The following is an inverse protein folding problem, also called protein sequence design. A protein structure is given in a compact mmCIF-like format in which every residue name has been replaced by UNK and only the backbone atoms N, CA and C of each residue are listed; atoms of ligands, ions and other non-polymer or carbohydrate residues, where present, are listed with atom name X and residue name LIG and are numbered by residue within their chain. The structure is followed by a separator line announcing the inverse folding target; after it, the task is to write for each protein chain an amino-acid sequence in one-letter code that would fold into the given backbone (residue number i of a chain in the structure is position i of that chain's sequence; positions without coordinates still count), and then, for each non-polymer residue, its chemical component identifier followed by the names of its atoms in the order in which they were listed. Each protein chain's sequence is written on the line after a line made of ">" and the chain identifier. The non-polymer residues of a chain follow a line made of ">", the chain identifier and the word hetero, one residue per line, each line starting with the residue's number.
data_IF_532623022209
#
_entry.id   IF_532623022209
#
_cell.length_a   1.000
_cell.length_b   1.000
_cell.length_c   1.000
_cell.angle_alpha   90.00
_cell.angle_beta   90.00
_cell.angle_gamma   90.00
#
_symmetry.space_group_name_H-M   'P 1'
#
loop_
_entity.id
_entity.type
_entity.pdbx_description
1 polymer ?
#
# COMPACT_ATOMS: atom_id res chain seq x y z
N UNK A 1 -17.12 9.61 -8.00
CA UNK A 1 -17.18 9.73 -6.82
C UNK A 1 -15.56 9.87 -6.49
N UNK A 2 -14.89 10.75 -6.31
CA UNK A 2 -13.27 11.63 -6.24
C UNK A 2 -12.79 10.56 -4.99
N UNK A 3 -11.97 10.29 -4.73
CA UNK A 3 -11.23 9.41 -4.04
C UNK A 3 -11.52 9.46 -2.53
N UNK A 4 -13.19 8.64 -2.00
CA UNK A 4 -14.16 8.56 -1.00
C UNK A 4 -13.10 8.07 -0.16
N UNK A 5 -12.04 6.83 -0.08
CA UNK A 5 -11.13 6.34 0.51
C UNK A 5 -10.08 6.71 1.27
N UNK A 6 -9.49 8.69 0.61
CA UNK A 6 -8.81 8.99 1.17
C UNK A 6 -8.44 9.40 2.69
N UNK A 7 -7.87 9.25 3.53
CA UNK A 7 -7.67 9.29 5.08
C UNK A 7 -9.02 8.59 5.69
N UNK A 8 -9.21 7.36 5.07
CA UNK A 8 -10.03 5.94 5.80
C UNK A 8 -9.46 4.91 6.31
N UNK A 9 -9.85 4.46 7.19
CA UNK A 9 -9.35 3.01 7.93
C UNK A 9 -10.29 2.32 6.51
N UNK A 10 -9.89 0.97 6.43
CA UNK A 10 -10.73 0.19 5.81
C UNK A 10 -9.96 -1.55 5.83
N UNK A 11 -10.92 -2.54 5.30
CA UNK A 11 -10.24 -3.86 5.13
C UNK A 11 -10.56 -4.14 4.06
N UNK A 12 -9.13 -4.60 3.77
CA UNK A 12 -9.85 -5.38 2.03
C UNK A 12 -8.99 -6.79 2.00
N UNK A 13 -9.94 -7.34 1.49
CA UNK A 13 -9.65 -8.92 1.02
C UNK A 13 -8.84 -9.15 -0.31
N UNK A 14 -7.64 -9.67 -0.40
CA UNK A 14 -6.72 -9.85 -1.34
C UNK A 14 -6.70 -11.33 -1.86
N UNK A 15 -6.96 -12.01 -2.83
CA UNK A 15 -7.39 -12.68 -3.52
C UNK A 15 -6.08 -13.32 -4.17
N UNK A 16 -5.50 -12.37 -5.28
CA UNK A 16 -4.48 -12.52 -5.47
C UNK A 16 -3.30 -11.00 -5.69
N UNK A 17 -2.11 -11.95 -5.77
CA UNK A 17 -0.92 -10.65 -5.65
C UNK A 17 -0.56 -10.88 -7.25
N UNK A 18 0.23 -10.02 -7.63
CA UNK A 18 1.59 -9.68 -8.47
C UNK A 18 2.66 -9.04 -7.81
N UNK A 19 4.00 -9.30 -8.13
CA UNK A 19 5.20 -8.93 -7.93
C UNK A 19 6.11 -8.60 -9.16
N UNK A 20 6.38 -7.16 -9.53
CA UNK A 20 7.24 -6.64 -10.39
C UNK A 20 8.40 -5.59 -10.30
N UNK A 21 9.52 -6.07 -10.51
CA UNK A 21 10.84 -5.76 -10.46
C UNK A 21 11.26 -5.04 -12.11
N UNK A 22 12.08 -3.86 -12.22
CA UNK A 22 12.17 -3.44 -13.74
C UNK A 22 11.09 -3.07 -14.66
N UNK A 23 9.60 -3.30 -14.58
CA UNK A 23 8.60 -3.20 -15.30
C UNK A 23 8.03 -4.92 -15.32
N UNK A 24 9.03 -5.77 -14.77
CA UNK A 24 8.12 -6.87 -15.43
C UNK A 24 7.66 -7.83 -14.21
N UNK A 25 6.21 -8.55 -14.81
CA UNK A 25 6.05 -9.21 -13.62
C UNK A 25 7.09 -10.53 -12.91
N UNK A 26 7.98 -10.84 -12.05
CA UNK A 26 8.61 -11.51 -11.42
C UNK A 26 7.88 -12.98 -11.02
N UNK A 27 6.61 -12.56 -9.80
CA UNK A 27 6.12 -13.54 -8.94
C UNK A 27 4.78 -13.48 -9.22
N UNK A 28 3.46 -14.21 -9.11
CA UNK A 28 2.17 -13.93 -9.40
C UNK A 28 1.93 -15.28 -8.58
N UNK A 29 0.54 -15.23 -8.21
CA UNK A 29 -0.45 -16.63 -7.59
C UNK A 29 -1.99 -16.03 -6.86
N UNK A 30 -2.59 -17.07 -6.33
CA UNK A 30 -3.51 -16.92 -5.32
C UNK A 30 -2.97 -16.25 -4.26
N UNK A 31 -3.92 -15.55 -3.28
CA UNK A 31 -3.26 -15.54 -2.02
C UNK A 31 -4.81 -15.10 -1.03
N UNK A 32 -4.68 -15.25 -0.02
CA UNK A 32 -5.81 -15.06 1.22
C UNK A 32 -5.04 -14.33 2.22
N UNK A 33 -5.03 -12.88 1.93
CA UNK A 33 -4.85 -12.10 2.64
C UNK A 33 -5.64 -10.86 3.30
N UNK A 34 -5.75 -10.83 4.31
CA UNK A 34 -6.69 -9.16 4.85
C UNK A 34 -5.72 -8.10 4.96
N UNK A 35 -5.75 -7.36 4.34
CA UNK A 35 -5.22 -5.93 4.07
C UNK A 35 -6.20 -5.41 5.21
N UNK A 36 -5.88 -4.83 6.23
CA UNK A 36 -6.33 -3.95 7.29
C UNK A 36 -5.35 -2.39 7.22
N UNK A 37 -5.85 -1.63 7.20
CA UNK A 37 -5.52 -0.06 7.40
C UNK A 37 -6.13 0.44 8.55
N UNK A 38 -5.35 1.20 8.94
CA UNK A 38 -5.71 2.22 9.96
C UNK A 38 -4.83 3.60 10.06
N UNK A 39 -6.13 4.52 9.91
CA UNK A 39 -5.61 5.89 10.35
C UNK A 39 -5.14 6.03 11.58
N UNK A 40 -3.64 6.39 12.10
CA UNK A 40 -3.43 6.43 13.28
C UNK A 40 -3.51 8.14 14.26
N UNK A 41 -3.31 9.13 13.64
CA UNK A 41 -4.09 10.25 13.43
C UNK A 41 -3.71 10.78 12.09
N UNK A 42 -3.45 12.03 12.12
CA UNK A 42 -4.23 12.76 10.61
C UNK A 42 -2.35 12.60 9.73
N UNK A 43 -1.79 12.22 10.24
CA UNK A 43 0.08 12.12 10.17
C UNK A 43 0.10 10.60 9.44
N UNK A 44 -0.62 9.77 9.58
CA UNK A 44 -0.20 8.14 9.23
C UNK A 44 -0.83 7.55 9.30
N UNK A 45 -0.94 6.09 8.46
CA UNK A 45 -1.95 5.42 8.04
C UNK A 45 -0.87 4.12 8.29
N UNK A 46 -1.19 3.26 9.32
CA UNK A 46 -0.76 1.96 9.74
C UNK A 46 -1.48 0.77 8.93
N UNK A 47 -0.80 0.34 8.21
CA UNK A 47 -0.94 -1.55 7.56
C UNK A 47 -1.04 -2.97 8.52
N UNK A 48 -1.96 -3.95 8.13
CA UNK A 48 -1.49 -4.83 8.87
C UNK A 48 -2.01 -5.75 7.92
N UNK A 49 -0.82 -6.84 7.61
CA UNK A 49 -1.22 -7.94 6.65
C UNK A 49 -1.28 -8.68 7.32
N UNK A 50 -2.95 -9.51 7.29
CA UNK A 50 -3.36 -10.67 8.41
C UNK A 50 -3.21 -12.40 7.43
N UNK A 51 -3.55 -13.33 7.72
CA UNK A 51 -3.05 -14.50 6.96
C UNK A 51 -1.95 -15.10 6.55
N UNK A 52 -2.08 -14.89 5.32
CA UNK A 52 -0.80 -14.91 4.09
C UNK A 52 0.16 -13.83 3.68
N UNK A 53 0.90 -14.01 3.29
CA UNK A 53 1.87 -12.61 2.70
C UNK A 53 3.03 -13.40 2.05
N UNK A 54 3.73 -12.53 0.66
CA UNK A 54 4.33 -13.00 0.21
C UNK A 54 5.71 -12.76 0.95
N UNK A 55 7.24 -13.52 1.40
CA UNK A 55 7.58 -13.55 2.33
C UNK A 55 8.61 -12.84 2.84
N UNK A 56 8.71 -11.49 2.03
CA UNK A 56 9.55 -10.64 2.13
C UNK A 56 8.69 -9.11 2.47
N UNK A 57 7.48 -9.14 2.66
CA UNK A 57 6.61 -7.97 3.02
C UNK A 57 6.06 -7.54 4.12
N UNK A 58 7.17 -7.03 5.19
CA UNK A 58 6.71 -6.93 6.44
C UNK A 58 5.46 -6.90 7.60
N UNK A 59 4.52 -7.89 7.94
CA UNK A 59 3.32 -7.85 8.59
C UNK A 59 2.79 -6.78 8.75
N UNK A 60 3.19 -5.43 9.13
CA UNK A 60 3.23 -4.48 9.72
C UNK A 60 3.73 -3.24 9.67
N UNK A 61 3.39 -2.69 8.78
CA UNK A 61 4.17 -1.43 8.72
C UNK A 61 3.19 0.55 8.83
N UNK A 62 3.79 1.31 8.71
CA UNK A 62 3.23 2.06 8.98
C UNK A 62 3.53 3.36 7.36
N UNK A 63 2.78 4.26 7.08
CA UNK A 63 3.15 4.86 5.85
C UNK A 63 2.58 6.89 6.39
N UNK A 64 3.37 7.72 5.75
CA UNK A 64 3.06 9.15 6.58
C UNK A 64 1.85 9.23 5.26
N UNK A 65 0.84 10.44 5.88
CA UNK A 65 0.13 11.35 4.88
C UNK A 65 0.57 11.99 5.33
N UNK A 66 1.07 13.15 3.67
CA UNK A 66 1.80 14.20 3.40
C UNK A 66 0.19 15.40 3.31
N UNK A 67 -0.99 15.23 2.67
CA UNK A 67 -1.88 16.01 2.47
C UNK A 67 -2.21 16.17 1.15
N UNK A 68 -3.24 16.65 0.98
CA UNK A 68 -3.92 16.15 -0.74
C UNK A 68 -2.72 17.43 -1.62
N UNK A 69 -2.52 18.78 -1.32
CA UNK A 69 -1.92 19.95 -1.97
C UNK A 69 -0.45 18.83 -1.80
N UNK A 70 -0.10 17.79 -1.33
CA UNK A 70 1.66 17.33 -1.57
C UNK A 70 1.32 16.03 -2.52
N UNK A 71 -0.38 15.91 -2.99
CA UNK A 71 -0.41 14.61 -4.24
C UNK A 71 -0.33 13.29 -3.28
N UNK A 72 -1.09 13.60 -2.39
CA UNK A 72 -1.61 12.45 -1.67
C UNK A 72 -3.21 11.94 -2.19
N UNK A 73 -3.38 12.76 -3.17
CA UNK A 73 -4.78 12.43 -4.09
C UNK A 73 -4.36 12.67 -5.20
N UNK A 74 -4.31 11.77 -6.11
CA UNK A 74 -4.00 11.64 -7.70
C UNK A 74 -5.29 11.72 -8.72
N UNK A 75 -5.37 12.05 -10.11
CA UNK A 75 -6.53 11.70 -10.94
C UNK A 75 -6.99 10.24 -10.37
N UNK A 76 -6.41 9.41 -10.04
CA UNK A 76 -6.73 7.58 -10.88
C UNK A 76 -6.29 7.13 -9.42
N UNK A 77 -5.84 7.65 -8.16
CA UNK A 77 -5.27 6.83 -7.11
C UNK A 77 -5.11 7.78 -5.98
N UNK A 78 -5.51 7.50 -4.65
CA UNK A 78 -4.87 7.49 -3.42
C UNK A 78 -3.19 6.80 -2.95
N UNK A 79 -2.22 8.15 -2.85
CA UNK A 79 -1.23 7.94 -2.34
C UNK A 79 -0.76 8.27 -1.13
N UNK A 80 -0.28 7.42 -0.24
CA UNK A 80 0.45 7.08 0.67
C UNK A 80 1.52 6.78 1.01
N UNK A 81 2.76 7.79 1.69
CA UNK A 81 4.07 6.93 1.47
C UNK A 81 4.78 8.22 0.35
N UNK A 82 6.05 7.88 0.31
CA UNK A 82 6.68 8.65 -0.72
C UNK A 82 8.35 7.85 -0.56
N UNK A 83 8.47 7.68 -2.23
CA UNK A 83 10.14 7.10 -2.26
C UNK A 83 10.93 8.01 -1.79
N UNK A 84 11.81 7.82 -0.73
CA UNK A 84 13.02 8.61 -0.21
C UNK A 84 13.70 8.93 -1.34
N UNK A 85 14.08 10.67 -1.17
CA UNK A 85 15.43 11.05 -1.77
C UNK A 85 16.91 10.30 -1.62
N UNK A 86 17.67 10.01 -2.55
CA UNK A 86 18.78 9.69 -2.82
C UNK A 86 19.41 9.44 -1.40
N UNK A 87 19.71 10.67 -0.70
CA UNK A 87 20.19 11.29 0.48
C UNK A 87 19.75 10.24 2.05
N UNK A 88 18.65 10.12 2.14
CA UNK A 88 18.02 9.02 2.55
C UNK A 88 17.52 7.56 2.96
N UNK A 89 18.54 6.84 1.81
CA UNK A 89 18.20 5.30 1.56
C UNK A 89 18.90 4.61 2.65
N UNK A 90 19.61 5.31 3.38
CA UNK A 90 20.22 4.44 4.47
C UNK A 90 19.68 4.18 5.68
N UNK A 91 18.53 4.20 5.46
CA UNK A 91 17.48 4.02 6.87
C UNK A 91 16.23 2.84 6.97
N UNK A 92 16.19 2.52 5.42
CA UNK A 92 14.90 1.42 4.96
C UNK A 92 15.08 -0.14 5.37
N UNK A 93 14.09 -0.46 6.25
CA UNK A 93 14.12 -1.72 6.43
C UNK A 93 13.71 -2.85 4.86
N UNK A 94 14.63 -3.20 4.56
CA UNK A 94 14.78 -4.20 3.62
C UNK A 94 12.48 -4.43 2.93
N UNK A 95 12.66 -5.04 3.94
CA UNK A 95 11.26 -5.61 4.12
C UNK A 95 9.83 -4.83 4.33
N UNK A 96 10.05 -3.57 4.18
CA UNK A 96 8.71 -2.21 4.63
C UNK A 96 8.63 -1.58 3.23
N UNK A 97 7.02 -2.20 3.16
CA UNK A 97 6.77 -0.74 2.15
C UNK A 97 6.83 0.69 2.12
N UNK A 98 7.06 1.38 1.25
CA UNK A 98 7.82 3.22 1.49
C UNK A 98 6.27 3.60 0.83
N UNK A 99 6.00 3.18 -0.36
CA UNK A 99 4.92 3.60 -1.45
C UNK A 99 3.70 3.00 -1.08
N UNK A 100 2.57 3.58 -0.89
CA UNK A 100 0.85 2.43 -1.18
C UNK A 100 0.16 3.46 -1.95
N UNK A 101 -0.20 2.76 -3.18
CA UNK A 101 -1.53 3.50 -4.06
C UNK A 101 -2.30 2.33 -3.94
N UNK A 102 -3.91 3.39 -3.99
CA UNK A 102 -5.29 2.79 -4.14
C UNK A 102 -5.81 3.31 -5.09
N UNK A 103 -5.88 2.78 -6.23
CA UNK A 103 -6.50 3.25 -7.64
C UNK A 103 -8.11 3.32 -7.55
N UNK A 104 -8.45 4.13 -8.31
CA UNK A 104 -9.87 4.63 -8.46
C UNK A 104 -10.86 3.28 -8.68
N UNK A 105 -10.20 2.44 -9.34
CA UNK A 105 -11.15 1.28 -9.59
C UNK A 105 -11.58 0.21 -8.76
N UNK A 106 -10.58 0.85 -7.10
CA UNK A 106 -11.18 0.04 -5.71
C UNK A 106 -10.58 -1.63 -6.30
N UNK A 107 -9.72 -2.30 -6.77
CA UNK A 107 -9.80 -3.64 -7.51
C UNK A 107 -8.18 -3.97 -6.75
N UNK A 108 -7.67 -2.40 -6.54
CA UNK A 108 -6.48 -3.00 -6.50
C UNK A 108 -5.19 -1.65 -5.25
N UNK A 109 -4.60 -2.79 -4.47
CA UNK A 109 -3.88 -2.05 -2.98
C UNK A 109 -2.15 -2.44 -3.95
N UNK A 110 -1.81 -0.99 -4.17
CA UNK A 110 -0.22 -1.95 -4.49
C UNK A 110 1.05 -0.98 -3.58
N UNK A 111 1.56 -1.58 -3.38
CA UNK A 111 3.06 -1.42 -2.65
C UNK A 111 4.08 -1.61 -2.96
N UNK A 112 4.99 0.01 -2.97
CA UNK A 112 6.56 -0.17 -3.22
C UNK A 112 7.52 -0.82 -2.26
N UNK A 113 8.41 -0.84 -2.96
CA UNK A 113 9.02 -1.45 -2.10
C UNK A 113 10.73 -1.31 -2.09
N UNK A 114 11.98 -0.97 -1.71
CA UNK A 114 13.02 -0.55 -1.97
C UNK A 114 14.20 -1.49 -2.31
N UNK A 115 14.18 -2.86 -1.20
CA UNK A 115 15.12 -3.43 -1.27
C UNK A 115 15.03 -4.65 -1.90
N UNK A 116 14.63 -5.54 -2.66
CA UNK A 116 14.96 -4.77 -4.28
C UNK A 116 13.97 -3.81 -4.08
N UNK A 117 14.30 -2.57 -5.33
CA UNK A 117 13.41 -2.30 -5.80
C UNK A 117 12.26 -2.82 -6.79
N UNK A 118 10.90 -3.11 -5.99
CA UNK A 118 9.59 -3.96 -6.47
C UNK A 118 8.81 -3.17 -6.07
N UNK A 119 7.55 -3.61 -6.41
CA UNK A 119 6.33 -3.34 -6.81
C UNK A 119 5.52 -4.70 -6.29
N UNK A 120 4.44 -4.47 -5.69
CA UNK A 120 3.68 -5.64 -5.54
C UNK A 120 2.02 -5.04 -5.18
N UNK A 121 1.49 -6.19 -5.90
CA UNK A 121 0.26 -5.33 -5.99
C UNK A 121 -0.93 -6.46 -5.72
N UNK A 122 -2.08 -5.92 -4.94
CA UNK A 122 -2.86 -7.42 -4.25
C UNK A 122 -4.42 -6.65 -4.81
N UNK A 123 -4.79 -7.46 -5.35
CA UNK A 123 -5.95 -7.42 -6.36
C UNK A 123 -7.37 -8.19 -5.64
N UNK A 124 -8.38 -8.04 -5.35
CA UNK A 124 -9.25 -8.06 -4.26
C UNK A 124 -10.52 -7.21 -3.93
N UNK A 125 -10.77 -7.24 -2.78
CA UNK A 125 -12.31 -6.13 -2.52
C UNK A 125 -12.29 -5.54 -1.28
N UNK A 126 -12.70 -4.06 -1.30
CA UNK A 126 -12.92 -3.33 0.05
C UNK A 126 -14.07 -4.17 0.62
N UNK A 127 -13.92 -4.63 1.97
CA UNK A 127 -15.50 -5.23 2.70
C UNK A 127 -16.08 -4.32 3.75
N UNK A 128 -14.62 -3.24 4.06
CA UNK A 128 -15.37 -2.19 5.07
C UNK A 128 -14.29 -1.28 4.55
N UNK A 129 -15.03 -0.09 4.89
CA UNK A 129 -14.51 1.47 4.94
C UNK A 129 -15.25 2.85 5.61
N UNK A 130 -14.49 3.14 6.43
CA UNK A 130 -15.03 3.73 7.41
C UNK A 130 -14.48 5.15 8.04
N UNK A 131 -14.91 6.05 8.46
CA UNK A 131 -14.15 7.81 9.11
C UNK A 131 -14.54 6.88 10.39
N UNK A 132 -13.31 6.80 11.07
CA UNK A 132 -13.14 6.93 12.78
C UNK A 132 -13.17 8.46 12.95
#
# INVERSE_FOLDING_TARGET
>A
MKNSIYRKSFVFQATRYEEYENGVCTNRGNIDTTIVAKVLNDEGIGFALLNHRPSDVKPRFGLPIFGIQNGDVLEDRVQYGRLPTPDKFSWFDYDEPVVCNIFDNMTCIRFAMLSPLRIIEFYGNFTDIRTF
#
